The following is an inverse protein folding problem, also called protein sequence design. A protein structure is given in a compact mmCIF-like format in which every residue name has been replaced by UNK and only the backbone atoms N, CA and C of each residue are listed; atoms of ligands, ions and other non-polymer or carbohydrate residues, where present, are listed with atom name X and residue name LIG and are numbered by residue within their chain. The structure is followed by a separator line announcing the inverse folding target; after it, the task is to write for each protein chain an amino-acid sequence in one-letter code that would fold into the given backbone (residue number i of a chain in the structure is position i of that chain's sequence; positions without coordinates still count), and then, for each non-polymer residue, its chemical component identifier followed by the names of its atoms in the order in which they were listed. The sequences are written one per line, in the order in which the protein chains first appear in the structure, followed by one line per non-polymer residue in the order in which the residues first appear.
data_IF_891569496420
#
_entry.id   IF_891569496420
#
_cell.length_a   1.000
_cell.length_b   1.000
_cell.length_c   1.000
_cell.angle_alpha   90.00
_cell.angle_beta   90.00
_cell.angle_gamma   90.00
#
_symmetry.space_group_name_H-M   'P 1'
#
loop_
_entity.id
_entity.type
_entity.pdbx_description
1 polymer ?
#
# COMPACT_ATOMS: atom_id res chain seq x y z
N UNK A 1 -16.85 7.63 1.36
CA UNK A 1 -15.64 8.05 0.87
C UNK A 1 -15.35 8.00 -0.33
N UNK A 2 -15.06 8.93 -0.86
CA UNK A 2 -14.81 8.14 -2.56
C UNK A 2 -13.50 8.31 -2.84
N UNK A 3 -12.68 7.15 -3.46
CA UNK A 3 -11.56 7.32 -3.70
C UNK A 3 -10.62 7.93 -4.47
N UNK A 4 -9.52 8.78 -4.34
CA UNK A 4 -9.45 9.56 -5.24
C UNK A 4 -8.61 8.57 -6.66
N UNK A 5 -9.63 9.38 -8.26
CA UNK A 5 -9.27 8.50 -9.35
C UNK A 5 -7.69 7.89 -9.84
N UNK A 6 -7.01 9.02 -9.03
CA UNK A 6 -5.16 9.26 -9.26
C UNK A 6 -4.15 7.93 -8.86
N UNK A 7 -4.82 7.73 -6.94
CA UNK A 7 -4.58 7.14 -6.38
C UNK A 7 -4.72 5.74 -6.83
N UNK A 8 -5.91 5.43 -7.26
CA UNK A 8 -6.52 4.04 -7.69
C UNK A 8 -5.96 3.56 -8.66
N UNK A 9 -5.81 4.55 -10.20
CA UNK A 9 -4.64 4.63 -11.07
C UNK A 9 -3.43 3.85 -11.03
N UNK A 10 -2.82 4.74 -9.86
CA UNK A 10 -1.51 4.30 -9.63
C UNK A 10 -1.23 3.16 -9.32
N UNK A 11 -1.94 2.52 -8.29
CA UNK A 11 -2.38 0.84 -7.15
C UNK A 11 -2.45 0.15 -8.66
N UNK A 12 -3.42 0.58 -9.38
CA UNK A 12 -3.63 -0.77 -10.32
C UNK A 12 -2.97 -0.52 -11.51
N UNK A 13 -1.89 0.18 -11.69
CA UNK A 13 -0.90 0.52 -12.67
C UNK A 13 0.50 -0.61 -12.07
N UNK A 14 0.45 -0.71 -10.78
CA UNK A 14 1.35 -0.82 -9.88
C UNK A 14 1.50 -2.41 -8.90
N UNK A 15 0.50 -2.80 -9.37
CA UNK A 15 -0.44 -3.88 -8.75
C UNK A 15 0.73 -5.34 -9.14
N UNK A 16 0.90 -5.56 -9.83
CA UNK A 16 2.05 -7.08 -10.10
C UNK A 16 3.11 -6.81 -9.09
N UNK A 17 3.28 -5.63 -9.59
CA UNK A 17 4.84 -5.09 -8.53
C UNK A 17 4.59 -4.75 -7.19
N UNK A 18 3.52 -4.30 -6.64
CA UNK A 18 3.00 -4.41 -5.36
C UNK A 18 2.86 -5.99 -5.08
N UNK A 19 2.57 -6.50 -5.52
CA UNK A 19 2.44 -7.96 -4.94
C UNK A 19 3.61 -8.88 -4.55
N UNK A 20 4.81 -8.20 -5.56
CA UNK A 20 5.89 -8.41 -5.57
C UNK A 20 7.02 -7.87 -4.45
N UNK A 21 7.14 -6.86 -4.30
CA UNK A 21 8.37 -6.00 -3.94
C UNK A 21 7.49 -5.54 -2.14
N UNK A 22 6.47 -5.70 -1.99
CA UNK A 22 5.91 -4.85 -0.71
C UNK A 22 6.12 -6.09 0.08
N UNK A 23 7.05 -5.95 1.33
CA UNK A 23 7.53 -6.42 2.60
C UNK A 23 6.21 -6.86 3.25
N UNK A 24 5.34 -7.15 3.04
CA UNK A 24 4.06 -6.65 3.99
C UNK A 24 4.48 -7.17 5.48
N UNK A 25 4.91 -8.48 5.43
CA UNK A 25 5.06 -9.12 7.23
C UNK A 25 6.03 -8.30 8.00
N UNK A 26 6.95 -7.50 7.28
CA UNK A 26 7.59 -6.03 7.98
C UNK A 26 6.73 -4.67 8.43
N UNK A 27 5.94 -4.82 7.58
CA UNK A 27 5.33 -3.44 7.32
C UNK A 27 3.73 -3.21 8.18
N UNK A 28 3.40 -4.35 8.48
CA UNK A 28 1.89 -4.88 9.13
C UNK A 28 1.89 -4.43 10.90
N UNK A 29 2.91 -4.03 11.29
CA UNK A 29 3.12 -3.65 13.09
C UNK A 29 2.84 -1.90 12.48
N UNK A 30 3.21 -1.27 11.19
CA UNK A 30 3.93 -0.15 11.68
C UNK A 30 2.51 0.26 10.83
N UNK A 31 1.62 -0.48 9.57
CA UNK A 31 0.19 0.13 9.29
C UNK A 31 -0.79 0.24 10.13
N UNK A 32 -0.65 -1.03 11.00
CA UNK A 32 -1.53 -1.00 12.45
C UNK A 32 -1.35 0.34 13.38
N UNK A 33 0.04 0.61 13.95
CA UNK A 33 0.64 1.88 14.41
C UNK A 33 -0.25 3.27 13.85
N UNK A 34 0.20 3.61 12.13
CA UNK A 34 0.11 4.52 11.86
C UNK A 34 -2.05 4.38 11.61
N UNK A 35 -2.58 3.80 11.77
CA UNK A 35 -4.01 3.47 11.50
C UNK A 35 -4.28 3.17 10.21
N UNK A 36 -3.21 2.90 9.48
CA UNK A 36 -4.10 2.30 8.21
C UNK A 36 -4.26 1.28 7.81
N UNK A 37 -4.19 0.40 8.51
CA UNK A 37 -5.39 -0.38 8.99
C UNK A 37 -6.33 -0.41 9.93
N UNK A 38 -7.00 -1.20 9.99
CA UNK A 38 -7.62 -1.81 11.62
C UNK A 38 -7.51 -3.17 11.99
N UNK A 39 -7.28 -3.44 13.26
CA UNK A 39 -7.15 -4.82 13.59
C UNK A 39 -7.84 -5.98 13.11
N UNK A 40 -8.82 -5.74 12.33
CA UNK A 40 -9.76 -6.63 12.06
C UNK A 40 -8.73 -7.06 10.38
N UNK A 41 -8.96 -5.71 9.43
CA UNK A 41 -7.96 -6.06 8.06
C UNK A 41 -6.75 -6.79 8.59
N UNK A 42 -5.87 -5.95 9.48
CA UNK A 42 -4.85 -6.96 9.78
C UNK A 42 -5.32 -8.40 10.41
N UNK A 43 -5.97 -9.13 10.88
CA UNK A 43 -6.37 -10.59 11.15
C UNK A 43 -6.67 -10.98 9.73
N UNK A 44 -7.39 -10.50 8.89
CA UNK A 44 -8.06 -10.84 7.60
C UNK A 44 -6.99 -11.19 6.93
N UNK A 45 -5.95 -10.63 6.72
CA UNK A 45 -4.77 -10.55 6.14
C UNK A 45 -3.72 -11.86 6.41
N UNK A 46 -3.71 -12.06 7.84
CA UNK A 46 -2.94 -12.43 8.63
C UNK A 46 -3.52 -14.06 8.33
N UNK A 47 -4.69 -14.14 8.29
CA UNK A 47 -5.25 -15.50 7.63
C UNK A 47 -5.03 -16.48 6.03
N UNK A 48 -4.11 -15.30 5.32
CA UNK A 48 -3.52 -15.38 4.55
C UNK A 48 -2.12 -16.54 4.64
N UNK A 49 -2.22 -17.53 3.86
CA UNK A 49 -0.94 -18.53 3.80
C UNK A 49 0.02 -17.85 3.02
N UNK A 50 -0.04 -17.74 1.67
CA UNK A 50 1.11 -16.82 0.69
C UNK A 50 1.44 -15.21 1.19
N UNK A 51 2.51 -14.65 0.97
CA UNK A 51 2.81 -13.23 1.07
C UNK A 51 2.23 -12.15 -0.11
N UNK A 52 2.19 -13.40 -1.18
CA UNK A 52 1.15 -12.65 -2.61
C UNK A 52 -0.05 -12.48 -2.27
N UNK A 53 -0.35 -13.41 -1.89
CA UNK A 53 -2.19 -13.17 -1.26
C UNK A 53 -2.26 -12.13 -0.09
N UNK A 54 -1.32 -12.23 0.74
CA UNK A 54 -1.48 -11.01 1.79
C UNK A 54 -1.42 -9.21 1.12
N UNK A 55 -0.14 -9.19 0.09
CA UNK A 55 -0.17 -8.43 -0.65
C UNK A 55 -1.11 -7.84 -1.18
N UNK A 56 -1.67 -8.85 -1.99
CA UNK A 56 -3.60 -8.67 -2.78
C UNK A 56 -4.45 -8.64 -2.16
N UNK A 57 -4.56 -8.90 -0.90
CA UNK A 57 -5.32 -8.10 0.40
C UNK A 57 -5.33 -6.97 0.73
N UNK A 58 -4.17 -6.57 0.74
CA UNK A 58 -3.31 -4.99 1.63
C UNK A 58 -3.65 -3.74 0.46
N UNK A 59 -3.55 -4.33 -1.41
CA UNK A 59 -3.28 -3.71 -2.37
C UNK A 59 -5.30 -3.64 -2.47
N UNK A 60 -6.20 -4.41 -2.38
CA UNK A 60 -7.40 -4.31 -2.37
C UNK A 60 -8.01 -3.39 -1.27
N UNK A 61 -7.47 -3.42 0.25
CA UNK A 61 -7.97 -2.33 1.36
C UNK A 61 -7.32 -0.75 1.26
N UNK A 62 -6.35 -1.08 0.26
CA UNK A 62 -5.78 0.59 -0.24
C UNK A 62 -6.99 0.72 -1.31
N UNK A 63 -7.24 0.06 -1.97
CA UNK A 63 -8.12 0.62 -3.10
C UNK A 63 -9.51 0.91 -3.27
N UNK A 64 -10.09 0.23 -1.94
CA UNK A 64 -11.16 0.46 -1.72
C UNK A 64 -11.73 1.45 -0.72
N UNK A 65 -10.67 1.99 0.50
CA UNK A 65 -10.89 2.26 2.13
C UNK A 65 -10.20 3.79 1.89
N UNK A 66 -9.53 4.27 1.56
CA UNK A 66 -7.76 5.25 1.78
C UNK A 66 -8.39 6.21 0.75
N UNK A 67 -8.15 7.05 1.59
CA UNK A 67 -7.94 8.73 1.41
C UNK A 67 -5.97 8.94 1.64
N UNK A 68 -6.43 9.90 0.56
CA UNK A 68 -4.84 10.53 -0.17
C UNK A 68 -3.72 10.41 1.37
N UNK A 69 -4.31 10.82 2.64
CA UNK A 69 -3.12 10.73 3.75
C UNK A 69 -2.81 9.25 3.90
N UNK A 70 -3.55 8.62 3.93
CA UNK A 70 -3.26 7.31 4.74
C UNK A 70 -2.44 6.55 3.33
N UNK A 71 -2.82 6.80 2.02
CA UNK A 71 -2.16 6.90 0.75
C UNK A 71 -0.96 7.25 1.12
N UNK A 72 -0.61 8.56 1.35
CA UNK A 72 0.78 9.13 1.18
C UNK A 72 1.95 8.60 2.53
N UNK A 73 0.99 8.29 4.21
CA UNK A 73 1.63 7.55 4.83
C UNK A 73 2.19 6.41 4.50
N UNK A 74 1.28 5.40 3.78
CA UNK A 74 1.83 4.38 3.37
C UNK A 74 2.86 4.84 2.51
N UNK A 75 3.01 5.27 1.69
CA UNK A 75 4.28 5.19 0.45
C UNK A 75 5.48 6.23 1.50
N UNK A 76 4.93 6.76 2.37
CA UNK A 76 6.09 7.10 3.58
C UNK A 76 6.77 5.67 4.16
N UNK A 77 6.03 4.89 4.58
CA UNK A 77 6.32 3.82 4.91
C UNK A 77 7.51 3.04 4.03
N UNK A 78 6.97 2.94 2.88
CA UNK A 78 7.77 2.27 1.76
C UNK A 78 9.44 3.20 1.63
N UNK A 79 9.23 4.06 1.51
CA UNK A 79 10.38 5.27 2.00
C UNK A 79 11.13 4.96 2.54
N UNK A 80 10.97 4.75 3.19
CA UNK A 80 11.80 4.63 4.93
C UNK A 80 12.73 2.93 5.34
N UNK A 81 12.02 2.08 3.90
CA UNK A 81 12.55 0.77 4.35
C UNK A 81 13.82 0.51 3.68
N UNK A 82 14.41 -0.77 4.50
CA UNK A 82 15.59 -0.35 4.24
C UNK A 82 16.11 -0.99 2.44
N UNK A 83 15.30 -1.54 1.93
CA UNK A 83 15.23 -1.86 0.66
C UNK A 83 15.28 -1.00 -0.31
N UNK A 84 16.54 -0.96 -1.36
CA UNK A 84 16.33 0.48 -2.08
C UNK A 84 15.10 0.13 -3.18
N UNK A 85 15.06 -1.20 -2.99
CA UNK A 85 13.72 -1.38 -4.40
C UNK A 85 12.32 -1.50 -3.81
N UNK A 86 12.07 -1.44 -2.50
CA UNK A 86 10.89 -0.65 -1.72
C UNK A 86 10.86 0.49 -1.66
N UNK A 87 11.72 1.05 -1.30
CA UNK A 87 11.98 2.81 -1.15
C UNK A 87 11.50 3.34 -2.72
N UNK A 88 12.19 3.06 -3.60
CA UNK A 88 12.38 3.07 -5.06
C UNK A 88 10.74 3.17 -5.61
N UNK A 89 9.97 1.98 -5.02
CA UNK A 89 9.00 1.67 -5.53
C UNK A 89 7.86 2.43 -4.76
N UNK A 90 7.77 2.86 -3.41
CA UNK A 90 7.24 4.01 -2.49
C UNK A 90 7.31 5.51 -3.28
N UNK A 91 8.68 5.43 -3.90
CA UNK A 91 8.81 7.09 -4.52
C UNK A 91 7.90 6.96 -5.98
N UNK A 92 8.24 5.71 -6.27
CA UNK A 92 7.30 5.67 -7.92
C UNK A 92 5.66 5.66 -7.58
N UNK A 93 5.52 5.18 -6.49
CA UNK A 93 4.07 4.98 -6.07
C UNK A 93 3.27 6.24 -5.81
N UNK A 94 3.60 7.22 -5.22
CA UNK A 94 3.35 8.67 -4.74
C UNK A 94 3.57 8.89 -6.18
N UNK A 95 4.68 9.11 -6.54
CA UNK A 95 4.87 10.30 -7.84
C UNK A 95 3.18 9.65 -8.90
N UNK A 96 3.19 8.13 -9.48
CA UNK A 96 2.03 8.33 -10.79
C UNK A 96 1.13 8.77 -9.78
N UNK A 97 0.53 8.30 -8.56
CA UNK A 97 -0.86 9.27 -8.00
C UNK A 97 -0.65 10.73 -7.95
N UNK A 98 0.27 11.78 -7.87
CA UNK A 98 0.42 13.03 -7.84
C UNK A 98 0.61 13.30 -9.10
N UNK A 99 1.11 12.74 -10.43
CA UNK A 99 0.89 13.16 -12.00
C UNK A 99 -1.02 13.61 -12.98
N UNK A 100 -1.73 12.29 -12.02
CA UNK A 100 -3.49 12.34 -12.23
C UNK A 100 -3.62 14.04 -11.97
N UNK A 101 -3.47 14.17 -10.99
CA UNK A 101 -4.18 15.76 -10.88
C UNK A 101 -3.35 16.74 -11.26
N UNK A 102 -2.85 16.53 -12.81
CA UNK A 102 -2.57 17.26 -13.96
C UNK A 102 -3.30 18.36 -14.79
#
# INVERSE_FOLDING_TARGET
MEIDPDIYAALDKNSEQFITIVPILELLEDLIKKQILSPWQVKDIELLIHTEDMNGKLLEILMEARGDKDFDLFCGLLKINRNNKVKDFGTKLEHDAKRGSS
#
